data_IF_741610827418
#
_entry.id   IF_741610827418
#
_cell.length_a   1.000
_cell.length_b   1.000
_cell.length_c   1.000
_cell.angle_alpha   90.00
_cell.angle_beta   90.00
_cell.angle_gamma   90.00
#
_symmetry.space_group_name_H-M   'P 1'
#
loop_
_entity.id
_entity.type
_entity.pdbx_description
1 polymer ?
#
# COMPACT_ATOMS: atom_id res chain seq x y z
N UNK A 1 -19.15 45.69 -18.21
CA UNK A 1 -18.18 44.62 -18.29
C UNK A 1 -18.56 43.42 -18.29
N UNK A 2 -17.79 42.25 -18.79
CA UNK A 2 -18.24 41.07 -17.92
C UNK A 2 -17.70 40.82 -17.21
N UNK A 3 -17.91 40.12 -15.98
CA UNK A 3 -17.56 40.14 -14.63
C UNK A 3 -16.09 38.84 -15.08
N UNK A 4 -14.96 39.03 -14.29
CA UNK A 4 -14.49 38.12 -14.76
C UNK A 4 -14.40 36.84 -12.98
N UNK A 5 -14.64 35.80 -13.09
CA UNK A 5 -15.06 35.20 -11.86
C UNK A 5 -13.95 33.95 -11.89
N UNK A 6 -13.35 33.99 -10.81
CA UNK A 6 -12.13 32.86 -10.23
C UNK A 6 -12.58 31.86 -9.42
N UNK A 7 -12.41 30.34 -10.08
CA UNK A 7 -12.92 29.38 -9.83
C UNK A 7 -11.55 28.11 -9.69
N UNK A 8 -11.43 27.98 -8.27
CA UNK A 8 -11.08 26.54 -7.80
C UNK A 8 -11.90 25.49 -7.66
N UNK A 9 -11.09 24.14 -7.89
CA UNK A 9 -11.98 22.90 -8.22
C UNK A 9 -11.20 22.15 -7.94
N UNK A 10 -11.46 21.05 -6.76
CA UNK A 10 -11.42 20.04 -6.33
C UNK A 10 -11.89 18.77 -6.45
N UNK A 11 -11.56 17.11 -6.18
CA UNK A 11 -12.15 16.39 -5.81
C UNK A 11 -11.15 15.23 -4.95
N UNK A 12 -12.27 14.66 -3.76
CA UNK A 12 -11.44 14.07 -2.79
C UNK A 12 -12.11 12.68 -2.83
N UNK A 13 -11.60 11.30 -2.69
CA UNK A 13 -12.09 10.37 -2.26
C UNK A 13 -11.58 9.24 -1.56
N UNK A 14 -12.65 9.16 -0.39
CA UNK A 14 -11.81 8.33 0.49
C UNK A 14 -11.69 6.23 0.15
N UNK A 15 -10.82 6.09 -0.44
CA UNK A 15 -11.13 4.63 -1.02
C UNK A 15 -11.30 4.96 -2.59
N UNK A 16 -10.76 4.40 -3.81
CA UNK A 16 -11.19 4.83 -5.01
C UNK A 16 -11.02 3.57 -6.02
N UNK A 17 -12.44 2.79 -5.75
CA UNK A 17 -13.29 3.47 -5.43
C UNK A 17 -14.07 3.52 -4.32
N UNK A 18 -14.72 4.33 -3.57
CA UNK A 18 -15.48 5.01 -2.64
C UNK A 18 -16.47 5.83 -2.31
N UNK A 19 -16.11 6.54 -0.85
CA UNK A 19 -16.81 7.68 -0.81
C UNK A 19 -16.15 8.85 -1.32
N UNK A 20 -16.35 9.67 -2.31
CA UNK A 20 -15.89 10.93 -2.88
C UNK A 20 -16.75 12.27 -1.90
N UNK A 21 -15.98 13.45 -2.33
CA UNK A 21 -16.67 14.07 -2.37
C UNK A 21 -16.01 15.62 -3.26
N UNK A 22 -16.86 16.23 -3.37
CA UNK A 22 -16.17 17.39 -4.07
C UNK A 22 -16.52 19.04 -4.06
N UNK A 23 -15.58 20.13 -4.42
CA UNK A 23 -15.92 21.31 -3.75
C UNK A 23 -15.51 22.22 -4.84
N UNK A 24 -16.00 23.29 -4.69
CA UNK A 24 -16.43 24.12 -5.58
C UNK A 24 -15.95 25.56 -5.33
N UNK A 25 -15.04 26.78 -5.13
CA UNK A 25 -15.04 28.03 -4.50
C UNK A 25 -14.94 28.73 -5.52
N UNK A 26 -15.74 29.88 -5.49
CA UNK A 26 -16.37 30.58 -6.24
C UNK A 26 -15.66 31.96 -6.09
N UNK A 27 -15.05 32.92 -6.66
CA UNK A 27 -14.59 33.86 -5.73
C UNK A 27 -15.13 35.57 -7.24
N UNK A 28 -16.08 36.14 -6.64
CA UNK A 28 -16.40 37.41 -7.71
C UNK A 28 -15.66 38.76 -7.22
N UNK A 29 -16.08 39.99 -8.40
CA UNK A 29 -15.42 41.03 -7.75
C UNK A 29 -16.03 41.09 -5.88
N UNK A 30 -17.21 40.97 -5.70
CA UNK A 30 -18.37 41.23 -4.35
C UNK A 30 -18.62 40.27 -3.77
N UNK A 31 -18.53 38.99 -3.92
CA UNK A 31 -18.77 37.83 -3.29
C UNK A 31 -17.74 36.67 -3.02
N UNK A 32 -17.66 35.47 -1.92
CA UNK A 32 -17.11 34.03 -2.15
C UNK A 32 -17.97 33.78 -2.14
N UNK A 33 -18.43 32.56 -3.24
CA UNK A 33 -19.52 31.09 -2.58
C UNK A 33 -18.76 29.95 -2.35
N UNK A 34 -19.17 29.03 -1.41
CA UNK A 34 -18.58 28.13 -1.26
C UNK A 34 -19.16 26.98 -1.68
N UNK A 35 -19.06 25.88 -2.72
CA UNK A 35 -20.11 25.00 -2.88
C UNK A 35 -19.51 22.87 -2.49
N UNK A 36 -20.18 22.52 -1.85
CA UNK A 36 -19.73 21.18 -1.98
C UNK A 36 -20.67 19.93 -2.26
N UNK A 37 -20.51 18.67 -2.13
CA UNK A 37 -21.46 18.06 -2.26
C UNK A 37 -20.85 16.57 -2.02
N UNK A 38 -21.36 15.40 -2.44
CA UNK A 38 -20.11 13.95 -2.55
C UNK A 38 -21.94 12.93 -2.61
N UNK A 39 -20.85 11.36 -3.76
CA UNK A 39 -21.48 10.32 -3.69
C UNK A 39 -20.83 9.42 -2.90
N UNK A 40 -21.79 7.91 -2.82
CA UNK A 40 -21.24 7.18 -1.65
C UNK A 40 -19.97 5.88 -1.98
N UNK A 41 -20.44 5.95 -3.54
CA UNK A 41 -19.37 4.94 -3.84
C UNK A 41 -19.25 5.31 -5.50
N UNK A 42 -17.76 6.67 -5.61
CA UNK A 42 -17.57 6.67 -6.78
C UNK A 42 -15.79 6.86 -6.69
N UNK A 43 -15.31 7.96 -7.59
CA UNK A 43 -13.62 7.83 -7.64
C UNK A 43 -13.71 9.42 -7.90
N UNK A 44 -11.78 9.67 -7.79
CA UNK A 44 -11.58 10.59 -7.54
C UNK A 44 -11.85 12.06 -8.95
N UNK A 45 -11.06 11.26 -9.80
CA UNK A 45 -11.89 11.37 -11.18
C UNK A 45 -13.17 11.73 -11.76
N UNK A 46 -14.19 11.33 -10.59
CA UNK A 46 -15.23 11.81 -11.17
C UNK A 46 -16.06 12.91 -10.10
N UNK A 47 -15.47 12.79 -9.42
CA UNK A 47 -15.22 14.35 -7.86
C UNK A 47 -14.94 15.77 -8.41
N UNK A 48 -13.49 15.62 -9.20
CA UNK A 48 -13.00 16.04 -9.83
C UNK A 48 -13.43 16.96 -10.95
N UNK A 49 -14.06 15.94 -12.15
CA UNK A 49 -14.97 16.41 -12.83
C UNK A 49 -16.73 17.14 -12.63
N UNK A 50 -17.12 16.46 -11.17
CA UNK A 50 -18.16 17.13 -10.94
C UNK A 50 -18.00 18.21 -10.08
N UNK A 51 -16.62 18.62 -9.40
CA UNK A 51 -16.70 20.14 -9.03
C UNK A 51 -16.50 21.15 -10.24
N UNK A 52 -15.58 20.80 -11.18
CA UNK A 52 -15.81 21.43 -12.35
C UNK A 52 -17.01 21.83 -13.20
N UNK A 53 -17.86 21.08 -12.59
CA UNK A 53 -19.27 20.88 -13.39
C UNK A 53 -20.09 22.17 -12.91
N UNK A 54 -20.61 21.60 -11.74
CA UNK A 54 -21.22 22.14 -10.88
C UNK A 54 -20.60 24.03 -10.65
N UNK A 55 -19.38 23.98 -10.16
CA UNK A 55 -18.64 24.71 -10.02
C UNK A 55 -18.78 25.82 -11.36
N UNK A 56 -18.58 25.51 -12.48
CA UNK A 56 -18.90 26.36 -14.32
C UNK A 56 -20.50 26.41 -13.98
N UNK A 57 -21.52 25.66 -13.76
CA UNK A 57 -22.97 25.78 -13.84
C UNK A 57 -23.55 26.48 -12.97
N UNK A 58 -23.30 26.88 -11.87
CA UNK A 58 -23.43 27.97 -10.98
C UNK A 58 -22.69 29.41 -11.43
N UNK A 59 -22.09 29.49 -12.11
CA UNK A 59 -21.50 30.85 -13.08
C UNK A 59 -22.40 31.34 -14.13
N UNK A 60 -22.05 32.68 -13.63
CA UNK A 60 -23.39 32.90 -15.20
C UNK A 60 -22.86 32.69 -16.33
N UNK A 61 -23.25 32.64 -17.53
CA UNK A 61 -22.88 32.20 -19.13
C UNK A 61 -22.40 33.16 -19.50
N UNK A 62 -22.59 34.65 -19.27
CA UNK A 62 -22.07 36.08 -19.63
C UNK A 62 -20.80 36.45 -18.76
N UNK A 63 -20.52 35.72 -17.75
CA UNK A 63 -19.11 36.40 -16.85
C UNK A 63 -17.76 34.94 -17.73
N UNK A 64 -16.80 36.24 -17.53
CA UNK A 64 -15.57 35.10 -18.09
C UNK A 64 -14.98 34.45 -17.16
N UNK A 65 -14.79 33.03 -16.78
CA UNK A 65 -14.24 32.35 -15.93
C UNK A 65 -12.75 32.27 -15.98
N UNK A 66 -12.12 32.02 -14.69
CA UNK A 66 -10.77 31.54 -14.85
C UNK A 66 -10.75 30.31 -13.67
N UNK A 67 -10.31 29.35 -14.40
CA UNK A 67 -10.87 28.01 -13.37
C UNK A 67 -9.19 27.40 -13.21
N UNK A 68 -9.29 26.91 -11.88
CA UNK A 68 -8.06 26.58 -11.60
C UNK A 68 -8.30 25.15 -10.54
N UNK A 69 -7.42 24.16 -11.23
CA UNK A 69 -7.29 23.15 -10.83
C UNK A 69 -5.94 22.49 -10.84
N UNK A 70 -5.52 21.45 -9.82
CA UNK A 70 -4.81 20.81 -9.79
C UNK A 70 -4.44 19.10 -10.10
N UNK A 71 -5.90 18.96 -10.60
CA UNK A 71 -6.24 17.99 -11.67
C UNK A 71 -5.74 18.10 -12.86
N UNK A 72 -4.46 17.57 -13.47
CA UNK A 72 -4.12 17.44 -15.17
C UNK A 72 -5.03 16.17 -15.67
N UNK A 73 -5.77 15.70 -14.67
CA UNK A 73 -6.75 14.47 -15.66
C UNK A 73 -8.02 15.53 -16.41
N UNK A 74 -7.94 16.31 -15.80
CA UNK A 74 -9.48 17.57 -15.65
C UNK A 74 -8.85 18.58 -17.06
N UNK A 75 -7.57 19.41 -16.65
CA UNK A 75 -6.51 20.40 -17.00
C UNK A 75 -6.55 19.86 -18.76
N UNK A 76 -5.62 18.44 -18.80
CA UNK A 76 -5.81 18.42 -20.05
C UNK A 76 -6.54 17.39 -20.89
N UNK A 77 -7.54 16.96 -20.03
CA UNK A 77 -8.39 16.29 -21.09
C UNK A 77 -9.60 17.06 -21.60
N UNK A 78 -9.94 18.83 -21.09
CA UNK A 78 -10.69 19.90 -21.82
C UNK A 78 -9.46 20.50 -22.84
N UNK A 79 -8.57 20.69 -22.33
CA UNK A 79 -7.68 21.75 -22.75
C UNK A 79 -7.26 20.67 -24.27
N UNK A 80 -6.70 19.39 -24.36
CA UNK A 80 -6.15 18.71 -25.23
C UNK A 80 -6.98 17.70 -25.94
N UNK A 81 -7.75 16.59 -24.82
CA UNK A 81 -8.43 15.59 -25.06
C UNK A 81 -9.53 15.23 -26.46
N UNK A 82 -10.25 16.34 -25.27
CA UNK A 82 -11.88 16.31 -26.08
C UNK A 82 -11.91 16.62 -27.47
N UNK A 83 -11.32 17.38 -28.31
CA UNK A 83 -11.74 17.73 -29.73
C UNK A 83 -11.42 15.81 -29.92
N UNK A 84 -10.70 15.48 -29.71
CA UNK A 84 -10.24 14.03 -30.35
C UNK A 84 -11.23 12.90 -29.75
N UNK A 85 -12.24 12.77 -28.41
CA UNK A 85 -12.98 12.60 -28.22
C UNK A 85 -14.34 12.54 -28.48
N UNK A 86 -14.79 13.70 -29.31
CA UNK A 86 -16.25 14.44 -30.13
C UNK A 86 -15.41 13.57 -31.04
N UNK A 87 -14.82 13.31 -32.21
CA UNK A 87 -14.44 13.48 -33.02
C UNK A 87 -14.51 11.49 -33.43
N UNK A 88 -14.34 10.76 -32.00
CA UNK A 88 -14.43 9.18 -32.23
C UNK A 88 -15.94 9.08 -31.38
N UNK A 89 -16.81 9.84 -31.38
CA UNK A 89 -17.82 9.98 -30.36
C UNK A 89 -17.63 9.37 -29.23
N UNK A 90 -16.82 10.19 -28.25
CA UNK A 90 -16.21 9.30 -27.20
C UNK A 90 -16.36 7.96 -26.78
N UNK A 91 -15.88 6.92 -27.42
CA UNK A 91 -15.71 5.59 -27.62
C UNK A 91 -14.47 5.41 -26.97
N UNK A 92 -14.04 4.10 -25.80
CA UNK A 92 -12.99 4.33 -25.38
C UNK A 92 -12.42 5.32 -24.49
N UNK A 93 -13.28 6.38 -23.52
CA UNK A 93 -12.98 6.82 -23.17
C UNK A 93 -13.87 6.93 -21.46
N UNK A 94 -12.52 6.66 -20.57
CA UNK A 94 -13.40 6.48 -18.73
C UNK A 94 -14.25 7.82 -18.63
N UNK A 95 -15.03 7.65 -18.13
CA UNK A 95 -16.25 8.98 -17.35
C UNK A 95 -17.03 9.61 -18.18
N UNK A 96 -17.56 9.28 -19.45
CA UNK A 96 -18.01 9.86 -20.79
C UNK A 96 -18.88 10.07 -20.64
N UNK A 97 -19.64 10.18 -19.41
CA UNK A 97 -21.00 10.63 -18.93
C UNK A 97 -20.89 11.83 -18.28
N UNK A 98 -19.45 12.21 -17.73
CA UNK A 98 -19.49 13.65 -16.88
C UNK A 98 -18.81 14.21 -17.83
N UNK A 99 -17.43 13.81 -19.10
CA UNK A 99 -17.33 14.40 -19.91
C UNK A 99 -18.30 15.02 -20.70
N UNK A 100 -19.30 14.96 -21.46
CA UNK A 100 -20.44 14.92 -21.90
C UNK A 100 -21.02 16.51 -21.03
N UNK A 101 -21.48 16.23 -20.05
CA UNK A 101 -21.70 17.40 -19.21
C UNK A 101 -20.88 18.45 -19.03
N UNK A 102 -19.12 18.42 -19.17
CA UNK A 102 -18.79 19.56 -18.73
C UNK A 102 -18.54 20.28 -20.42
N UNK A 103 -18.44 19.73 -21.21
CA UNK A 103 -18.76 20.12 -22.67
C UNK A 103 -19.65 21.04 -23.26
N UNK A 104 -20.77 20.14 -22.59
CA UNK A 104 -22.15 21.22 -22.71
C UNK A 104 -22.66 22.21 -21.90
N UNK A 105 -21.57 22.33 -20.57
CA UNK A 105 -20.81 23.16 -19.51
C UNK A 105 -19.93 24.32 -19.74
N UNK A 106 -19.31 23.73 -20.82
CA UNK A 106 -18.52 24.65 -21.24
C UNK A 106 -18.50 25.56 -22.81
N UNK A 107 -19.77 24.95 -23.26
CA UNK A 107 -20.45 25.42 -25.09
C UNK A 107 -20.66 26.92 -24.88
N UNK A 108 -19.97 27.73 -25.60
CA UNK A 108 -20.34 29.14 -25.90
C UNK A 108 -19.67 29.99 -24.37
N UNK A 109 -18.70 29.66 -23.88
CA UNK A 109 -18.19 30.52 -22.42
C UNK A 109 -16.90 30.76 -22.86
N UNK A 110 -16.79 31.88 -22.13
CA UNK A 110 -15.10 32.88 -21.97
C UNK A 110 -14.69 31.69 -20.72
N UNK A 111 -13.32 30.84 -21.24
CA UNK A 111 -13.27 29.76 -20.08
C UNK A 111 -11.75 29.79 -20.01
N UNK A 112 -11.22 30.33 -18.93
CA UNK A 112 -9.43 29.95 -19.07
C UNK A 112 -9.15 29.19 -18.13
N UNK A 113 -8.32 28.12 -18.44
CA UNK A 113 -8.16 26.98 -17.43
C UNK A 113 -6.53 26.80 -16.89
N UNK A 114 -6.56 27.25 -15.69
CA UNK A 114 -5.03 27.37 -15.21
C UNK A 114 -4.78 25.73 -14.44
N UNK A 115 -3.50 25.54 -14.33
CA UNK A 115 -2.91 24.01 -13.44
C UNK A 115 -2.06 24.96 -12.16
N UNK A 116 -2.91 24.41 -11.31
CA UNK A 116 -1.85 24.73 -9.86
C UNK A 116 -1.45 23.36 -9.54
N UNK A 117 -0.44 23.16 -8.56
CA UNK A 117 0.01 22.59 -7.78
C UNK A 117 -0.52 21.92 -6.66
N UNK A 118 -1.33 21.10 -6.02
CA UNK A 118 -1.80 20.40 -5.35
C UNK A 118 -0.77 20.40 -3.72
N UNK A 119 -1.70 21.26 -2.68
CA UNK A 119 -1.44 21.21 -1.13
C UNK A 119 0.33 22.14 -1.22
N UNK A 120 0.23 23.55 -1.99
CA UNK A 120 1.45 23.96 -2.64
C UNK A 120 1.27 25.37 -1.54
N UNK A 121 0.24 25.70 -0.83
CA UNK A 121 -0.13 27.09 -0.29
C UNK A 121 -0.31 27.92 -0.87
N UNK A 122 -1.47 27.34 -2.00
CA UNK A 122 -2.36 28.35 -2.61
C UNK A 122 -3.67 28.19 -2.57
N UNK A 123 -4.08 29.46 -1.36
CA UNK A 123 -5.40 29.15 -0.42
C UNK A 123 -6.32 28.95 -1.03
N UNK A 124 -6.58 29.36 -2.22
CA UNK A 124 -8.31 28.76 -3.18
C UNK A 124 -8.07 27.32 -3.76
N UNK A 125 -7.41 26.36 -3.51
CA UNK A 125 -7.00 25.35 -4.02
C UNK A 125 -7.01 24.59 -2.91
N UNK A 126 -6.52 24.94 -1.87
CA UNK A 126 -6.96 24.55 -0.35
C UNK A 126 -8.32 24.93 0.31
N UNK A 127 -8.87 25.36 -0.24
CA UNK A 127 -10.59 26.16 0.14
C UNK A 127 -11.30 24.43 -0.36
N UNK A 128 -10.61 24.59 -2.15
CA UNK A 128 -11.79 23.76 -2.64
C UNK A 128 -11.57 22.67 -1.85
N UNK A 129 -9.78 21.73 -2.09
CA UNK A 129 -9.98 20.66 -0.96
C UNK A 129 -10.51 20.22 0.50
N UNK A 130 -10.66 21.21 0.82
CA UNK A 130 -11.26 21.61 2.42
C UNK A 130 -13.18 21.28 2.41
N UNK A 131 -13.38 21.76 0.94
CA UNK A 131 -15.20 21.53 0.54
C UNK A 131 -14.83 21.02 0.00
N UNK A 132 -14.24 19.68 -1.05
CA UNK A 132 -13.69 18.62 -1.42
C UNK A 132 -14.34 17.06 -0.28
N UNK A 133 -13.58 17.65 1.00
CA UNK A 133 -13.51 17.03 1.88
C UNK A 133 -14.87 16.65 3.21
N UNK A 134 -15.12 18.30 2.71
CA UNK A 134 -16.16 18.56 3.98
C UNK A 134 -17.85 17.99 3.32
N UNK A 135 -17.98 17.98 1.45
CA UNK A 135 -18.42 16.99 0.78
C UNK A 135 -18.73 15.68 0.87
N UNK A 136 -17.64 15.04 1.13
CA UNK A 136 -17.39 13.78 1.43
C UNK A 136 -17.77 13.55 3.32
N UNK A 137 -17.50 14.28 3.80
CA UNK A 137 -17.96 14.22 5.57
C UNK A 137 -19.56 14.16 5.42
N UNK A 138 -20.07 15.16 4.79
CA UNK A 138 -21.81 15.21 4.59
C UNK A 138 -22.09 14.08 4.02
N UNK A 139 -22.02 13.71 3.19
CA UNK A 139 -22.32 12.26 2.37
C UNK A 139 -22.22 11.24 3.42
N UNK A 140 -20.87 11.20 4.35
CA UNK A 140 -20.92 9.91 5.46
C UNK A 140 -21.87 9.97 6.29
N UNK A 141 -22.26 11.72 6.76
CA UNK A 141 -23.13 11.58 7.73
C UNK A 141 -24.48 11.06 7.49
N UNK A 142 -25.41 12.01 5.79
CA UNK A 142 -26.12 11.18 5.60
C UNK A 142 -26.57 10.15 5.36
N UNK A 143 -25.28 9.42 5.07
CA UNK A 143 -25.23 7.43 4.82
C UNK A 143 -25.97 7.10 5.94
N UNK A 144 -25.05 8.00 7.19
CA UNK A 144 -25.16 7.17 8.72
C UNK A 144 -27.03 7.42 9.23
N UNK A 145 -27.21 8.61 9.07
CA UNK A 145 -28.54 8.85 9.15
C UNK A 145 -29.47 8.62 8.35
N UNK A 146 -29.46 8.03 7.01
CA UNK A 146 -30.34 7.15 6.31
C UNK A 146 -30.23 5.98 6.86
N UNK A 147 -29.12 5.03 7.46
CA UNK A 147 -29.22 3.82 7.96
C UNK A 147 -30.20 3.72 9.42
N UNK A 148 -29.51 4.87 9.94
CA UNK A 148 -30.52 4.83 11.48
C UNK A 148 -32.30 5.29 11.41
N UNK A 149 -32.63 5.80 10.12
CA UNK A 149 -33.75 5.90 10.08
C UNK A 149 -34.68 5.15 9.18
N UNK A 150 -33.73 4.07 8.61
CA UNK A 150 -34.29 2.53 7.94
C UNK A 150 -34.14 1.34 8.69
N UNK A 151 -33.66 1.97 10.22
CA UNK A 151 -34.08 1.36 11.67
C UNK A 151 -34.76 1.24 13.03
N UNK A 152 -35.92 2.45 12.63
CA UNK A 152 -36.45 2.18 13.53
C UNK A 152 -37.98 1.60 13.20
N UNK A 153 -38.60 0.92 13.72
CA UNK A 153 -39.73 0.21 13.81
C UNK A 153 -41.02 0.51 13.65
N UNK A 154 -42.13 0.30 12.51
CA UNK A 154 -42.89 0.55 11.91
C UNK A 154 -44.17 0.34 13.18
N UNK A 155 -44.65 2.04 14.11
CA UNK A 155 -45.35 1.79 15.34
C UNK A 155 -46.63 1.29 15.10
N UNK A 156 -47.31 0.20 15.27
CA UNK A 156 -48.90 -0.27 14.67
C UNK A 156 -49.47 -0.88 16.77
N UNK A 157 -49.98 0.09 16.84
CA UNK A 157 -50.68 0.54 18.34
C UNK A 157 -52.15 -0.67 18.91
N UNK A 158 -51.35 -1.61 19.72
CA UNK A 158 -52.12 -2.28 21.16
C UNK A 158 -51.15 -3.78 21.32
N UNK A 159 -50.63 -3.78 22.39
CA UNK A 159 -51.76 -3.79 23.73
C UNK A 159 -50.53 -3.22 24.64
N UNK A 160 -50.60 -2.70 25.80
CA UNK A 160 -50.65 -2.36 27.36
C UNK A 160 -50.83 -4.09 28.26
N UNK A 161 -50.28 -4.13 29.29
CA UNK A 161 -50.40 -4.84 30.38
C UNK A 161 -49.43 -6.61 30.01
N UNK A 162 -49.00 -6.79 31.07
CA UNK A 162 -48.57 -6.31 32.48
C UNK A 162 -47.01 -6.93 32.82
N UNK A 163 -46.41 -5.96 33.86
CA UNK A 163 -45.02 -6.87 33.74
C UNK A 163 -45.40 -8.62 34.64
N UNK A 164 -44.20 -9.35 33.73
CA UNK A 164 -44.94 -10.93 34.88
C UNK A 164 -43.25 -11.36 35.40
N UNK A 165 -42.31 -10.30 35.78
CA UNK A 165 -41.26 -10.59 36.43
C UNK A 165 -41.66 -10.53 38.26
N UNK A 166 -43.16 -10.05 38.44
CA UNK A 166 -43.57 -9.36 39.66
C UNK A 166 -44.77 -10.37 40.31
N UNK A 167 -44.70 -11.64 39.56
CA UNK A 167 -45.87 -12.71 40.69
C UNK A 167 -45.14 -14.14 40.31
N UNK A 168 -44.11 -14.33 40.83
CA UNK A 168 -43.67 -15.93 41.42
C UNK A 168 -44.50 -16.97 42.22
N UNK A 169 -45.05 -18.06 41.56
CA UNK A 169 -46.20 -18.73 41.66
C UNK A 169 -45.56 -19.53 43.16
N UNK A 170 -44.59 -19.59 43.30
CA UNK A 170 -43.22 -20.47 44.52
C UNK A 170 -42.61 -20.22 45.52
N UNK A 171 -43.17 -18.67 46.20
CA UNK A 171 -43.04 -17.98 46.82
C UNK A 171 -41.83 -18.15 48.33
N UNK A 172 -40.87 -18.83 48.02
CA UNK A 172 -39.48 -19.28 48.83
C UNK A 172 -38.92 -18.20 48.79
N UNK A 173 -38.73 -16.54 49.31
CA UNK A 173 -37.77 -15.82 49.87
C UNK A 173 -37.12 -16.48 50.69
N UNK A 174 -35.68 -16.35 50.74
CA UNK A 174 -34.91 -15.83 51.61
C UNK A 174 -33.57 -14.61 51.60
N UNK A 175 -33.48 -14.22 52.54
CA UNK A 175 -32.33 -13.11 52.08
C UNK A 175 -30.97 -13.16 51.81
N UNK A 176 -30.57 -11.98 51.79
CA UNK A 176 -29.37 -11.36 52.13
C UNK A 176 -28.11 -12.71 52.16
N UNK A 177 -26.85 -12.21 51.91
CA UNK A 177 -25.84 -12.56 52.26
C UNK A 177 -24.88 -13.96 51.95
N UNK A 178 -23.84 -14.95 51.64
CA UNK A 178 -22.55 -14.26 51.84
C UNK A 178 -21.34 -14.60 50.76
N UNK A 179 -20.10 -14.31 50.94
CA UNK A 179 -18.76 -15.26 50.50
C UNK A 179 -19.04 -16.22 50.47
N UNK A 180 -18.00 -17.78 49.98
CA UNK A 180 -16.80 -17.29 49.07
C UNK A 180 -16.20 -18.76 48.32
N UNK A 181 -15.83 -19.08 47.70
CA UNK A 181 -14.75 -20.26 46.83
C UNK A 181 -15.64 -21.42 47.21
N UNK A 182 -15.27 -23.03 47.03
CA UNK A 182 -14.20 -23.35 45.89
C UNK A 182 -14.31 -24.84 45.28
N UNK A 183 -13.55 -25.43 44.65
CA UNK A 183 -12.99 -26.59 44.69
C UNK A 183 -14.21 -27.74 44.40
N UNK A 184 -13.94 -28.54 43.00
CA UNK A 184 -13.97 -30.12 42.51
C UNK A 184 -14.88 -30.58 42.46
N UNK A 185 -14.38 -31.62 41.59
CA UNK A 185 -14.62 -33.18 41.59
C UNK A 185 -15.85 -33.51 40.92
N UNK A 186 -15.72 -34.34 39.89
CA UNK A 186 -15.72 -36.01 39.25
C UNK A 186 -17.28 -36.55 39.12
N UNK A 187 -17.37 -37.16 37.87
CA UNK A 187 -17.89 -38.69 37.33
C UNK A 187 -19.34 -39.19 37.34
N UNK A 188 -19.02 -40.51 36.24
CA UNK A 188 -20.46 -41.17 36.85
C UNK A 188 -21.77 -41.07 36.07
N UNK A 189 -22.38 -41.49 35.39
CA UNK A 189 -22.81 -43.23 34.88
C UNK A 189 -24.26 -42.91 34.20
N UNK A 190 -24.37 -44.26 33.52
CA UNK A 190 -23.83 -45.35 32.54
C UNK A 190 -24.87 -45.97 31.45
N UNK A 191 -24.64 -46.68 29.87
CA UNK A 191 -24.86 -47.04 29.38
C UNK A 191 -26.56 -47.33 28.56
N UNK A 192 -27.16 -48.09 27.88
CA UNK A 192 -26.59 -49.13 27.33
C UNK A 192 -26.67 -50.09 25.65
N UNK A 193 -25.60 -50.40 24.93
CA UNK A 193 -26.29 -51.19 23.58
C UNK A 193 -26.46 -51.00 22.66
N UNK A 194 -25.86 -50.94 21.18
CA UNK A 194 -25.46 -52.10 20.68
C UNK A 194 -25.89 -52.60 19.49
N UNK A 195 -25.77 -53.20 17.96
CA UNK A 195 -25.14 -53.80 17.16
C UNK A 195 -25.27 -53.67 15.60
N UNK A 196 -24.16 -54.62 15.13
CA UNK A 196 -23.85 -54.86 13.71
C UNK A 196 -24.75 -55.61 12.96
N UNK A 197 -24.89 -55.34 11.52
CA UNK A 197 -23.61 -55.92 11.16
C UNK A 197 -23.05 -55.61 9.08
N UNK A 198 -21.64 -55.89 9.38
CA UNK A 198 -20.99 -56.13 7.72
C UNK A 198 -20.88 -56.04 6.59
N UNK A 199 -19.70 -55.65 5.79
CA UNK A 199 -19.44 -56.44 4.63
C UNK A 199 -19.92 -56.04 3.30
N UNK A 200 -19.20 -55.98 1.94
CA UNK A 200 -17.68 -56.98 1.65
C UNK A 200 -16.98 -56.42 0.39
N UNK A 201 -15.92 -56.29 0.15
CA UNK A 201 -14.80 -56.63 -0.68
C UNK A 201 -15.11 -55.15 -1.42
N UNK A 202 -13.52 -54.67 -1.97
CA UNK A 202 -13.25 -54.49 -2.95
C UNK A 202 -12.66 -55.40 -4.19
N UNK A 203 -12.24 -55.50 -5.46
CA UNK A 203 -10.47 -55.84 -5.83
C UNK A 203 -9.33 -54.67 -6.57
N UNK A 204 -8.53 -55.30 -5.72
CA UNK A 204 -7.01 -55.06 -5.90
C UNK A 204 -6.52 -55.41 -7.60
N UNK A 205 -5.24 -54.07 -8.12
CA UNK A 205 -4.04 -54.88 -8.64
C UNK A 205 -3.10 -53.86 -7.88
N UNK A 206 -2.32 -54.65 -7.44
CA UNK A 206 -0.60 -54.55 -7.48
C UNK A 206 0.02 -53.49 -7.77
N UNK A 207 0.71 -52.93 -6.59
CA UNK A 207 2.23 -52.84 -6.09
C UNK A 207 2.90 -52.18 -7.08
N UNK A 208 3.90 -50.87 -7.02
CA UNK A 208 5.18 -51.23 -6.42
C UNK A 208 5.32 -49.41 -6.02
N UNK A 209 6.71 -49.89 -4.73
CA UNK A 209 6.98 -48.44 -4.55
C UNK A 209 8.73 -48.70 -4.12
N UNK A 210 9.29 -47.76 -5.04
CA UNK A 210 10.89 -47.86 -4.40
C UNK A 210 10.97 -46.43 -3.77
N UNK A 211 10.95 -46.71 -2.17
CA UNK A 211 11.92 -45.49 -1.14
C UNK A 211 12.41 -44.91 -2.12
N UNK A 212 12.72 -43.44 -1.92
CA UNK A 212 13.29 -42.11 -1.92
C UNK A 212 13.49 -41.34 -0.63
N UNK A 213 14.49 -41.55 0.53
CA UNK A 213 14.49 -40.61 1.07
C UNK A 213 15.41 -39.42 0.29
N UNK A 214 14.34 -37.83 0.78
CA UNK A 214 14.94 -36.81 0.42
C UNK A 214 14.85 -36.00 1.45
N UNK A 215 16.02 -35.62 2.12
CA UNK A 215 15.99 -34.47 2.91
C UNK A 215 15.48 -33.25 2.36
N UNK A 216 14.54 -32.15 2.77
CA UNK A 216 14.27 -31.37 2.57
C UNK A 216 15.25 -30.38 1.76
N UNK A 217 15.37 -30.48 0.38
CA UNK A 217 16.39 -29.46 -0.79
C UNK A 217 16.52 -27.56 0.22
N UNK A 218 17.49 -27.37 0.02
CA UNK A 218 17.90 -26.07 0.32
C UNK A 218 18.29 -25.27 -1.32
N UNK A 219 17.12 -24.58 -1.34
CA UNK A 219 16.82 -23.46 -2.43
C UNK A 219 18.50 -23.15 -3.32
N UNK A 220 19.10 -23.75 -4.16
CA UNK A 220 20.08 -24.08 -5.11
C UNK A 220 19.79 -22.34 -5.47
N UNK A 221 21.17 -21.68 -5.60
CA UNK A 221 21.33 -20.68 -6.43
C UNK A 221 21.28 -20.92 -8.31
N UNK A 222 20.10 -20.17 -8.86
CA UNK A 222 20.26 -20.64 -10.71
C UNK A 222 21.56 -20.73 -10.89
N UNK A 223 21.79 -21.54 -11.71
CA UNK A 223 23.30 -21.48 -12.79
C UNK A 223 23.17 -20.43 -13.96
N UNK A 224 22.76 -19.19 -13.19
CA UNK A 224 22.29 -18.59 -14.82
C UNK A 224 23.44 -18.90 -15.86
N UNK A 225 24.78 -19.22 -15.75
CA UNK A 225 25.71 -19.19 -16.95
C UNK A 225 25.17 -20.26 -18.22
N UNK A 226 23.90 -21.14 -18.02
CA UNK A 226 23.60 -22.16 -18.96
C UNK A 226 22.40 -21.73 -19.87
N UNK A 227 21.67 -20.16 -19.45
CA UNK A 227 20.91 -19.69 -19.97
C UNK A 227 21.26 -18.82 -21.43
N UNK A 228 20.59 -19.11 -22.22
CA UNK A 228 21.57 -17.77 -23.45
C UNK A 228 21.04 -16.59 -23.09
N UNK A 229 22.02 -16.41 -22.41
CA UNK A 229 22.08 -14.47 -22.21
C UNK A 229 22.40 -13.97 -23.42
N UNK A 230 21.59 -12.88 -23.52
CA UNK A 230 21.90 -11.97 -24.30
C UNK A 230 22.27 -10.67 -24.27
N UNK A 231 23.22 -10.48 -25.16
CA UNK A 231 24.76 -9.33 -25.07
C UNK A 231 24.71 -8.54 -24.40
N UNK A 232 23.13 -7.85 -24.43
CA UNK A 232 22.89 -6.70 -23.81
C UNK A 232 22.29 -6.50 -22.13
N UNK A 233 21.62 -8.02 -21.70
CA UNK A 233 22.05 -8.12 -20.28
C UNK A 233 22.98 -8.21 -19.80
N UNK A 234 23.17 -6.57 -18.15
CA UNK A 234 24.25 -6.56 -18.10
C UNK A 234 23.76 -6.97 -16.30
N UNK A 235 24.30 -8.32 -16.18
CA UNK A 235 24.33 -9.29 -15.06
C UNK A 235 25.73 -8.64 -14.21
N UNK A 236 25.63 -8.22 -12.73
CA UNK A 236 26.93 -7.60 -12.09
C UNK A 236 26.89 -9.22 -11.19
N UNK A 237 28.00 -9.84 -11.44
CA UNK A 237 28.04 -11.28 -10.58
C UNK A 237 28.06 -10.90 -8.92
N UNK A 238 27.77 -11.80 -7.72
CA UNK A 238 27.93 -11.74 -6.40
C UNK A 238 29.32 -11.03 -5.80
N UNK A 239 29.01 -10.19 -5.25
CA UNK A 239 30.64 -9.75 -4.70
C UNK A 239 30.67 -10.73 -2.99
N UNK A 240 29.72 -10.70 -2.66
CA UNK A 240 29.86 -11.24 -0.99
C UNK A 240 29.15 -12.21 -0.93
N UNK A 241 29.62 -13.58 -0.44
CA UNK A 241 29.02 -14.73 -0.30
C UNK A 241 28.23 -14.74 1.13
N UNK A 242 26.95 -14.72 1.05
CA UNK A 242 26.28 -14.84 2.08
C UNK A 242 24.96 -15.93 2.00
N UNK A 243 24.69 -16.69 2.84
CA UNK A 243 23.28 -17.49 2.79
C UNK A 243 22.22 -17.23 3.58
N UNK A 244 21.26 -17.55 2.94
CA UNK A 244 19.77 -16.56 3.16
C UNK A 244 18.65 -17.15 2.16
N UNK A 245 17.52 -16.17 2.58
CA UNK A 245 16.57 -16.41 1.59
C UNK A 245 16.98 -14.87 -0.16
N UNK A 246 16.71 -15.13 -0.98
CA UNK A 246 17.07 -13.76 -1.86
C UNK A 246 16.10 -13.37 -1.33
N UNK A 247 16.26 -11.82 -1.59
CA UNK A 247 15.53 -10.76 -1.67
C UNK A 247 16.16 -9.56 -2.64
N UNK A 248 15.29 -9.54 -3.78
CA UNK A 248 15.50 -8.37 -4.57
C UNK A 248 14.65 -7.32 -4.91
N UNK A 249 15.60 -6.06 -4.61
CA UNK A 249 15.19 -4.95 -4.75
C UNK A 249 14.97 -4.50 -6.13
N UNK A 250 13.81 -4.35 -6.64
CA UNK A 250 13.55 -3.98 -8.23
C UNK A 250 12.41 -2.80 -8.37
N UNK A 251 13.09 -1.91 -9.45
CA UNK A 251 12.49 -0.93 -10.28
C UNK A 251 12.07 -1.14 -11.71
N UNK A 252 11.46 -0.58 -12.26
CA UNK A 252 10.80 -0.44 -13.87
C UNK A 252 10.43 0.95 -14.61
N UNK A 253 11.19 1.22 -15.47
CA UNK A 253 11.09 2.62 -16.39
C UNK A 253 10.09 1.71 -17.62
N UNK A 254 9.37 2.62 -17.71
CA UNK A 254 8.11 2.25 -18.61
C UNK A 254 7.89 3.45 -19.80
N UNK A 255 7.06 3.08 -20.74
CA UNK A 255 6.71 3.83 -21.93
C UNK A 255 5.28 5.09 -21.41
N UNK A 256 4.75 4.33 -19.95
CA UNK A 256 3.85 4.99 -19.74
C UNK A 256 2.95 4.44 -18.57
N UNK A 257 2.10 5.08 -17.75
CA UNK A 257 1.18 4.87 -16.64
C UNK A 257 0.58 3.44 -16.71
N UNK A 258 0.09 2.92 -17.91
CA UNK A 258 -1.19 1.95 -18.11
C UNK A 258 -0.42 0.44 -18.96
N UNK A 259 -0.56 -0.45 -18.41
CA UNK A 259 -0.05 -1.42 -18.85
C UNK A 259 -1.54 -2.26 -19.92
N UNK A 260 -2.57 -1.78 -19.39
CA UNK A 260 -4.09 -2.18 -19.89
C UNK A 260 -3.68 -1.34 -21.43
N UNK A 261 -3.24 0.35 -21.72
CA UNK A 261 -3.30 1.21 -22.58
C UNK A 261 -1.87 0.49 -23.68
N UNK A 262 -1.68 -0.24 -23.90
CA UNK A 262 -0.58 -0.83 -24.20
C UNK A 262 0.58 -0.03 -23.85
N UNK A 263 1.14 0.64 -22.45
CA UNK A 263 2.37 0.67 -22.66
C UNK A 263 2.89 -0.05 -21.76
N UNK A 264 4.51 -0.08 -22.22
CA UNK A 264 5.13 -1.61 -22.01
C UNK A 264 6.50 -1.01 -20.84
N UNK A 265 7.38 -1.97 -20.58
CA UNK A 265 8.26 -1.79 -20.07
C UNK A 265 9.62 -1.16 -20.60
N UNK A 266 10.87 -0.93 -20.60
CA UNK A 266 11.88 -0.11 -21.21
C UNK A 266 13.00 -0.24 -20.29
N UNK A 267 13.18 -0.44 -19.01
CA UNK A 267 14.29 -0.56 -18.46
C UNK A 267 13.91 -1.60 -17.04
N UNK A 268 14.57 -2.44 -16.58
CA UNK A 268 14.29 -3.18 -15.13
C UNK A 268 15.69 -3.01 -14.73
N UNK A 269 15.83 -2.56 -13.75
CA UNK A 269 16.91 -2.91 -12.50
C UNK A 269 16.28 -3.76 -11.09
N UNK A 270 17.19 -5.12 -11.17
CA UNK A 270 16.87 -5.15 -9.70
C UNK A 270 18.58 -5.43 -9.06
N UNK A 271 18.56 -5.35 -7.70
CA UNK A 271 19.62 -5.19 -6.92
C UNK A 271 19.39 -6.32 -5.90
N UNK A 272 20.65 -7.36 -5.97
CA UNK A 272 20.15 -8.41 -4.60
C UNK A 272 20.64 -8.28 -3.22
N UNK A 273 19.74 -8.81 -2.15
CA UNK A 273 19.96 -8.53 -0.83
C UNK A 273 20.29 -10.12 -0.31
N UNK A 274 20.74 -10.39 0.70
CA UNK A 274 20.41 -11.40 1.60
C UNK A 274 20.28 -10.86 2.93
N UNK A 275 19.83 -11.46 3.64
CA UNK A 275 19.80 -11.51 5.65
C UNK A 275 20.31 -9.43 5.75
N UNK A 276 19.70 -8.76 4.83
CA UNK A 276 19.91 -7.33 5.19
C UNK A 276 21.26 -6.88 4.66
N UNK A 277 21.94 -7.59 3.81
CA UNK A 277 23.28 -7.19 3.08
C UNK A 277 23.09 -6.98 1.57
N UNK A 278 23.68 -6.09 0.96
CA UNK A 278 23.61 -6.02 -0.22
C UNK A 278 24.32 -7.15 -0.78
N UNK A 279 24.16 -8.14 -2.03
CA UNK A 279 25.46 -8.80 -2.12
C UNK A 279 26.55 -8.89 -3.44
N UNK A 280 26.07 -7.27 -3.63
CA UNK A 280 26.80 -6.64 -4.97
C UNK A 280 26.48 -7.14 -6.59
N UNK A 281 25.73 -8.23 -6.14
CA UNK A 281 24.65 -9.21 -7.41
C UNK A 281 23.47 -8.02 -8.18
N UNK A 282 23.38 -7.87 -9.01
CA UNK A 282 22.52 -6.78 -10.15
C UNK A 282 22.34 -7.67 -11.64
N UNK A 283 20.94 -7.21 -11.93
CA UNK A 283 20.64 -7.35 -13.17
C UNK A 283 20.19 -6.00 -13.90
N UNK A 284 20.44 -5.63 -15.28
CA UNK A 284 20.19 -4.19 -15.52
C UNK A 284 19.66 -4.38 -16.91
N UNK A 285 18.94 -3.95 -17.25
CA UNK A 285 18.46 -4.25 -18.56
C UNK A 285 17.75 -2.90 -19.81
N UNK A 286 18.02 -2.43 -20.52
CA UNK A 286 17.58 -1.71 -21.87
C UNK A 286 16.23 -2.77 -22.67
N UNK A 287 14.89 -2.36 -23.07
CA UNK A 287 14.13 -2.91 -23.29
C UNK A 287 13.58 -1.96 -24.78
N UNK A 288 13.53 -3.16 -26.06
CA UNK A 288 12.80 -2.09 -26.77
C UNK A 288 11.68 -2.81 -27.10
N UNK A 289 10.35 -1.39 -26.53
CA UNK A 289 9.03 -1.47 -26.69
C UNK A 289 8.57 -1.78 -27.64
N UNK A 290 9.03 -1.90 -29.01
CA UNK A 290 8.40 -1.71 -30.40
C UNK A 290 7.37 -0.57 -30.37
N UNK A 291 6.99 0.63 -29.45
CA UNK A 291 6.15 1.83 -29.40
C UNK A 291 6.64 2.72 -28.94
N UNK A 292 6.52 4.53 -29.35
CA UNK A 292 7.04 5.18 -29.44
C UNK A 292 7.00 5.45 -27.46
N UNK A 293 8.04 5.56 -27.11
CA UNK A 293 8.07 6.41 -25.03
C UNK A 293 6.88 7.44 -25.30
N UNK A 294 7.57 8.40 -25.92
CA UNK A 294 6.78 9.98 -25.64
C UNK A 294 6.53 10.20 -24.23
N UNK A 295 5.47 11.14 -23.66
CA UNK A 295 5.87 12.08 -22.31
C UNK A 295 6.63 11.74 -21.40
N UNK A 296 7.01 10.17 -21.30
CA UNK A 296 7.36 9.59 -20.52
C UNK A 296 9.77 9.97 -20.60
N UNK A 297 9.90 10.49 -22.00
CA UNK A 297 11.02 10.48 -22.04
C UNK A 297 11.18 11.71 -20.98
N UNK A 298 10.75 12.59 -20.45
CA UNK A 298 10.66 13.69 -19.91
C UNK A 298 11.23 13.14 -18.07
N UNK A 299 11.16 12.04 -17.53
CA UNK A 299 11.33 11.42 -16.68
C UNK A 299 12.19 10.68 -16.46
N UNK A 300 12.69 9.86 -17.57
CA UNK A 300 13.82 9.17 -16.98
C UNK A 300 14.63 9.51 -18.18
N UNK A 301 15.11 10.17 -19.10
CA UNK A 301 15.51 10.21 -19.91
C UNK A 301 16.31 10.13 -20.95
N UNK A 302 15.40 8.50 -21.26
CA UNK A 302 15.57 7.41 -22.37
C UNK A 302 14.96 7.60 -23.40
N UNK A 303 15.55 8.19 -24.67
CA UNK A 303 15.01 8.50 -25.75
C UNK A 303 14.72 6.97 -26.72
N UNK A 304 13.43 7.15 -27.99
CA UNK A 304 12.98 6.33 -29.02
C UNK A 304 14.27 5.74 -29.67
N UNK A 305 15.70 6.68 -29.45
CA UNK A 305 16.52 6.39 -30.51
C UNK A 305 17.66 5.78 -29.48
N UNK A 306 17.76 5.97 -28.38
CA UNK A 306 18.71 4.88 -27.63
C UNK A 306 18.14 3.70 -27.16
N UNK A 307 16.72 3.09 -27.79
CA UNK A 307 15.90 1.85 -27.12
C UNK A 307 15.54 0.96 -28.62
N UNK A 308 16.00 1.54 -29.70
CA UNK A 308 16.24 1.05 -31.20
C UNK A 308 16.83 -0.12 -31.55
N UNK A 309 18.13 -0.61 -30.58
CA UNK A 309 18.86 -1.30 -30.67
C UNK A 309 19.09 -2.64 -29.65
N UNK A 310 17.84 -1.88 -28.84
CA UNK A 310 17.75 -2.96 -27.60
C UNK A 310 17.30 -4.15 -27.80
N UNK A 311 17.20 -5.21 -27.24
CA UNK A 311 16.15 -6.58 -27.11
C UNK A 311 15.20 -6.47 -26.53
N UNK A 312 14.55 -6.87 -27.74
CA UNK A 312 12.70 -7.39 -27.12
C UNK A 312 12.57 -8.02 -25.79
N UNK A 313 11.63 -7.84 -24.96
CA UNK A 313 10.80 -8.68 -23.53
C UNK A 313 11.14 -9.94 -23.96
N UNK A 314 10.77 -10.43 -25.31
CA UNK A 314 10.85 -12.06 -25.15
C UNK A 314 12.01 -12.44 -25.49
N UNK A 315 13.28 -12.01 -25.85
CA UNK A 315 14.67 -12.35 -25.89
C UNK A 315 15.41 -12.24 -24.64
N UNK A 316 14.73 -11.67 -23.70
CA UNK A 316 15.17 -11.91 -22.28
C UNK A 316 14.42 -12.35 -21.13
N UNK A 317 13.41 -12.74 -21.57
CA UNK A 317 12.32 -13.22 -20.61
C UNK A 317 12.64 -14.50 -19.60
N UNK A 318 13.43 -15.39 -20.48
CA UNK A 318 13.56 -16.61 -19.77
C UNK A 318 14.62 -15.84 -18.70
N UNK A 319 15.69 -15.06 -18.95
CA UNK A 319 17.14 -15.02 -18.32
C UNK A 319 16.27 -13.75 -16.98
N UNK A 320 15.68 -12.86 -16.98
CA UNK A 320 14.87 -12.23 -16.30
C UNK A 320 13.40 -12.90 -15.02
N UNK A 321 13.01 -14.07 -16.35
CA UNK A 321 11.72 -14.73 -14.76
C UNK A 321 13.07 -15.67 -14.32
N UNK A 322 14.54 -16.66 -14.63
CA UNK A 322 15.05 -17.43 -14.37
C UNK A 322 15.88 -16.25 -12.78
N UNK A 323 16.26 -15.08 -13.43
CA UNK A 323 16.88 -14.02 -12.07
C UNK A 323 16.11 -14.29 -10.59
N UNK A 324 14.74 -14.08 -11.41
CA UNK A 324 13.77 -13.36 -10.27
C UNK A 324 12.86 -14.60 -9.41
N UNK A 325 12.26 -15.49 -10.27
CA UNK A 325 11.69 -16.85 -9.71
C UNK A 325 12.47 -17.14 -8.15
N UNK A 326 11.35 -17.52 -7.26
CA UNK A 326 11.91 -17.84 -6.18
C UNK A 326 12.89 -16.82 -4.82
N UNK A 327 12.58 -15.68 -5.12
CA UNK A 327 12.97 -14.51 -4.63
C UNK A 327 11.85 -14.00 -4.02
N UNK A 328 12.13 -12.98 -2.64
CA UNK A 328 11.18 -11.59 -2.16
C UNK A 328 11.36 -10.65 -3.51
N UNK A 329 10.20 -9.76 -4.22
CA UNK A 329 10.40 -8.78 -5.04
C UNK A 329 10.10 -7.50 -3.63
N UNK A 330 10.86 -6.52 -3.58
CA UNK A 330 11.14 -5.69 -2.74
C UNK A 330 11.10 -4.26 -3.77
N UNK A 331 9.89 -3.44 -4.06
CA UNK A 331 9.45 -2.39 -4.83
C UNK A 331 8.86 -1.47 -3.99
N UNK A 332 8.75 -0.32 -4.57
CA UNK A 332 8.15 0.89 -4.21
C UNK A 332 6.88 1.39 -4.67
N UNK A 333 5.77 1.18 -4.54
CA UNK A 333 4.23 1.24 -5.19
C UNK A 333 4.42 -0.40 -6.09
N UNK A 334 5.05 -1.29 -5.34
CA UNK A 334 5.28 -2.66 -5.96
C UNK A 334 4.08 -3.17 -7.00
N UNK A 335 2.47 -2.87 -6.49
CA UNK A 335 1.53 -2.81 -7.64
C UNK A 335 1.69 -2.91 -9.19
N UNK A 336 2.52 -1.77 -9.24
CA UNK A 336 2.80 -1.16 -10.48
C UNK A 336 4.03 -1.93 -11.23
N UNK A 337 5.14 -2.34 -10.60
CA UNK A 337 6.17 -3.20 -11.55
C UNK A 337 5.92 -4.36 -12.00
N UNK A 338 4.57 -5.50 -10.86
CA UNK A 338 4.32 -6.71 -11.04
C UNK A 338 3.27 -6.31 -12.08
N UNK A 339 2.13 -5.60 -11.75
CA UNK A 339 1.11 -5.47 -13.08
C UNK A 339 1.96 -5.25 -14.71
N UNK A 340 2.82 -4.71 -14.77
CA UNK A 340 3.79 -4.69 -16.08
C UNK A 340 4.63 -5.64 -15.98
N UNK A 341 5.44 -6.62 -15.06
CA UNK A 341 6.08 -7.88 -15.04
C UNK A 341 5.26 -8.92 -15.69
N UNK A 342 4.04 -8.94 -14.61
CA UNK A 342 3.28 -10.20 -15.27
C UNK A 342 1.81 -10.04 -16.94
N UNK A 343 2.25 -8.77 -16.77
CA UNK A 343 1.72 -8.48 -18.01
C UNK A 343 2.32 -8.77 -19.80
N UNK A 344 3.59 -8.42 -19.08
CA UNK A 344 4.59 -8.94 -20.23
C UNK A 344 5.15 -10.39 -20.54
N UNK A 345 5.60 -10.90 -18.80
CA UNK A 345 5.88 -12.65 -19.06
C UNK A 345 4.57 -13.06 -19.35
N UNK A 346 3.19 -13.02 -19.48
CA UNK A 346 2.27 -13.50 -19.65
C UNK A 346 2.14 -13.72 -21.01
N UNK A 347 3.03 -12.30 -21.97
CA UNK A 347 3.18 -12.38 -23.38
C UNK A 347 4.43 -13.01 -23.62
N UNK A 348 5.30 -13.62 -23.34
CA UNK A 348 6.35 -14.52 -23.06
C UNK A 348 5.76 -15.82 -23.03
N UNK A 349 4.77 -16.27 -22.26
CA UNK A 349 4.57 -17.52 -22.35
C UNK A 349 4.43 -18.23 -21.01
N UNK A 350 4.64 -17.07 -19.88
CA UNK A 350 5.39 -17.43 -18.45
C UNK A 350 3.71 -17.30 -17.68
N UNK A 351 3.95 -18.07 -16.85
CA UNK A 351 3.03 -17.68 -15.27
C UNK A 351 3.29 -16.26 -14.59
N UNK A 352 2.35 -15.62 -14.05
CA UNK A 352 2.31 -14.70 -13.57
C UNK A 352 3.70 -14.58 -12.36
N UNK A 353 4.45 -14.03 -12.30
CA UNK A 353 5.35 -13.68 -11.21
C UNK A 353 5.20 -13.28 -9.97
N UNK A 354 3.99 -13.17 -9.53
CA UNK A 354 3.25 -13.44 -8.14
C UNK A 354 2.68 -14.60 -8.17
N UNK A 355 3.05 -15.47 -8.82
CA UNK A 355 2.92 -17.40 -8.10
C UNK A 355 4.02 -17.65 -8.27
N UNK A 356 5.42 -17.05 -8.29
CA UNK A 356 6.67 -17.61 -8.01
C UNK A 356 7.67 -16.93 -7.53
N UNK A 357 7.01 -15.89 -6.60
CA UNK A 357 7.79 -14.54 -5.75
C UNK A 357 7.43 -14.12 -4.96
N UNK A 358 7.53 -13.80 -3.32
CA UNK A 358 6.87 -13.05 -2.18
C UNK A 358 6.83 -11.37 -3.14
N UNK A 359 6.25 -10.46 -2.34
CA UNK A 359 5.95 -9.03 -2.77
C UNK A 359 6.04 -8.46 -1.84
N UNK A 360 6.75 -7.37 -1.48
CA UNK A 360 6.79 -6.46 -0.58
C UNK A 360 6.28 -5.12 -0.91
N UNK A 361 5.15 -4.10 -0.72
CA UNK A 361 5.05 -2.84 -1.00
C UNK A 361 5.88 -1.96 -0.13
N UNK A 362 7.15 -1.30 -0.44
CA UNK A 362 7.59 -0.66 0.67
C UNK A 362 6.55 0.79 0.86
N UNK A 363 5.75 1.18 -0.25
CA UNK A 363 5.23 2.32 -0.61
C UNK A 363 3.91 2.19 0.83
N UNK A 364 3.63 0.92 0.92
CA UNK A 364 2.68 0.41 2.25
C UNK A 364 3.19 0.74 3.09
N UNK A 365 4.50 0.19 3.29
CA UNK A 365 5.52 0.18 4.60
C UNK A 365 5.38 1.64 5.15
N UNK A 366 5.72 2.66 3.81
CA UNK A 366 6.12 3.72 4.63
C UNK A 366 4.80 4.74 4.70
N UNK A 367 3.58 4.53 4.26
CA UNK A 367 2.55 4.74 4.52
C UNK A 367 2.09 4.27 5.90
N UNK A 368 2.29 3.19 6.54
CA UNK A 368 1.93 2.77 7.39
C UNK A 368 3.06 3.13 8.78
N UNK A 369 4.16 3.78 8.65
CA UNK A 369 5.53 4.33 9.59
C UNK A 369 4.95 5.85 9.51
N UNK A 370 4.64 6.13 8.34
CA UNK A 370 4.39 7.95 8.13
C UNK A 370 2.99 8.20 7.72
N UNK A 371 2.29 7.94 8.45
CA UNK A 371 0.35 8.26 7.84
C UNK A 371 1.29 9.77 7.97
N UNK A 372 -0.45 9.94 6.85
CA UNK A 372 -0.52 11.51 6.50
C UNK A 372 0.22 12.11 5.75
N UNK A 373 2.11 12.03 5.90
CA UNK A 373 3.00 12.82 5.17
C UNK A 373 3.26 12.05 3.61
N UNK A 374 4.06 12.87 3.13
CA UNK A 374 4.59 12.41 1.93
C UNK A 374 5.64 11.11 1.64
N UNK A 375 5.51 10.73 1.23
CA UNK A 375 5.90 8.45 0.99
C UNK A 375 6.65 8.18 -0.22
N UNK A 376 6.74 9.16 -1.09
CA UNK A 376 7.47 8.72 -2.58
C UNK A 376 8.84 8.66 -2.20
N UNK A 377 9.97 8.10 -2.95
CA UNK A 377 11.14 7.80 -2.87
C UNK A 377 12.05 9.11 -2.41
N UNK A 378 11.56 9.98 -3.45
CA UNK A 378 13.10 11.42 -2.55
C UNK A 378 11.90 12.02 -1.24
N UNK A 379 10.60 11.81 -0.98
CA UNK A 379 10.64 12.02 0.18
C UNK A 379 11.12 11.12 1.32
N UNK A 380 11.42 10.10 1.00
CA UNK A 380 11.76 9.20 1.97
C UNK A 380 13.48 9.30 2.26
N UNK A 381 14.10 9.36 1.29
CA UNK A 381 15.57 9.65 0.87
C UNK A 381 15.63 10.77 1.85
N UNK A 382 15.05 11.71 1.66
CA UNK A 382 14.99 13.08 2.36
C UNK A 382 14.88 12.84 4.09
N UNK A 383 13.34 12.23 4.61
CA UNK A 383 13.28 11.91 5.45
C UNK A 383 14.35 10.60 6.22
N UNK A 384 15.43 9.96 5.94
CA UNK A 384 16.04 8.87 6.52
C UNK A 384 17.82 9.42 6.05
N UNK A 385 18.52 10.71 5.76
CA UNK A 385 18.98 11.44 5.36
C UNK A 385 20.22 10.47 4.52
N UNK A 386 19.29 9.90 3.74
CA UNK A 386 19.85 9.10 2.38
C UNK A 386 21.05 10.20 1.87
N UNK A 387 22.32 10.08 1.22
CA UNK A 387 23.01 10.47 0.62
C UNK A 387 22.82 10.58 -0.85
N UNK A 388 22.38 11.64 -1.23
CA UNK A 388 21.62 12.49 -2.69
C UNK A 388 22.80 12.04 -3.85
N UNK A 389 22.24 11.12 -4.50
CA UNK A 389 22.99 11.43 -5.74
C UNK A 389 22.30 11.69 -6.83
N UNK A 390 22.95 12.12 -7.81
CA UNK A 390 22.51 12.61 -9.32
C UNK A 390 21.74 12.03 -9.78
N UNK A 391 20.49 12.49 -9.66
CA UNK A 391 18.95 11.96 -9.86
C UNK A 391 18.47 13.09 -10.57
N UNK A 392 19.20 13.54 -11.78
CA UNK A 392 18.27 14.49 -13.25
C UNK A 392 17.28 13.35 -13.69
N UNK A 393 17.75 12.89 -14.05
CA UNK A 393 16.85 11.62 -14.39
C UNK A 393 16.20 10.50 -13.38
N UNK A 394 15.41 9.85 -13.67
CA UNK A 394 14.90 8.53 -12.95
C UNK A 394 15.48 7.25 -13.89
N UNK A 395 15.67 6.63 -13.02
CA UNK A 395 16.57 4.86 -13.66
C UNK A 395 16.35 3.91 -13.02
N UNK A 396 16.23 2.86 -13.23
CA UNK A 396 15.88 1.80 -12.40
C UNK A 396 16.71 1.18 -11.91
N UNK A 397 17.64 1.38 -12.46
CA UNK A 397 18.82 0.17 -11.22
C UNK A 397 19.27 1.38 -9.91
N UNK A 398 19.00 2.79 -10.91
CA UNK A 398 19.92 4.09 -9.65
C UNK A 398 18.36 3.80 -8.48
N UNK A 399 17.52 3.51 -8.89
CA UNK A 399 16.07 3.82 -8.08
C UNK A 399 16.31 2.90 -7.31
N UNK A 400 16.50 1.47 -7.63
CA UNK A 400 16.33 -0.13 -7.31
C UNK A 400 17.91 0.20 -5.80
N UNK A 401 18.65 1.10 -6.31
CA UNK A 401 19.98 1.46 -5.29
C UNK A 401 20.01 1.97 -4.27
N UNK A 402 18.70 3.51 -4.51
CA UNK A 402 17.87 4.34 -3.67
C UNK A 402 17.45 3.42 -3.11
N UNK A 403 15.90 2.90 -3.20
CA UNK A 403 15.31 2.07 -2.68
C UNK A 403 15.97 1.08 -1.36
N UNK A 404 16.80 0.99 -1.63
CA UNK A 404 17.11 -0.30 -0.87
C UNK A 404 18.19 0.10 0.10
N UNK A 405 18.73 1.47 0.30
CA UNK A 405 19.26 2.37 1.37
C UNK A 405 18.02 3.24 2.35
N UNK A 406 16.63 3.15 1.30
CA UNK A 406 15.60 3.60 2.21
C UNK A 406 14.90 2.29 2.21
N UNK A 407 14.90 1.43 1.95
CA UNK A 407 13.88 0.37 2.48
C UNK A 407 15.03 -0.22 3.93
N UNK A 408 16.49 -0.51 3.88
CA UNK A 408 17.48 -0.60 5.02
C UNK A 408 17.34 0.20 5.97
N UNK A 409 16.88 1.78 5.91
CA UNK A 409 16.85 2.76 7.33
C UNK A 409 15.13 2.60 7.72
N UNK A 410 14.15 2.14 7.05
CA UNK A 410 12.84 2.02 7.22
C UNK A 410 12.75 0.41 8.14
N UNK A 411 13.40 -0.25 7.75
CA UNK A 411 13.54 -1.47 8.72
C UNK A 411 14.58 -2.00 9.72
N UNK A 412 15.57 -0.66 9.32
CA UNK A 412 17.08 -1.14 10.44
C UNK A 412 16.68 -0.68 12.03
N UNK A 413 15.75 0.08 12.14
CA UNK A 413 15.40 0.25 13.17
C UNK A 413 16.61 1.60 14.02
N UNK A 414 15.77 2.65 15.36
CA UNK A 414 16.76 2.78 15.80
C UNK A 414 16.06 1.75 16.90
N UNK A 415 17.01 1.57 18.42
CA UNK A 415 16.21 1.14 19.44
C UNK A 415 15.79 2.43 20.09
N UNK A 416 14.43 2.31 19.67
CA UNK A 416 13.79 3.16 19.98
C UNK A 416 13.54 3.15 21.05
N UNK A 417 13.95 3.91 22.63
CA UNK A 417 13.46 3.89 24.16
C UNK A 417 11.72 4.82 23.87
N UNK A 418 10.92 4.12 23.59
CA UNK A 418 9.33 4.83 22.85
C UNK A 418 8.78 4.77 24.02
N UNK A 419 9.41 5.11 25.27
CA UNK A 419 8.31 5.20 26.50
C UNK A 419 7.14 6.30 26.27
N UNK A 420 6.88 6.89 25.56
CA UNK A 420 5.92 7.72 24.69
C UNK A 420 4.38 7.26 23.90
N UNK A 421 5.18 6.40 23.03
CA UNK A 421 4.30 5.45 22.34
C UNK A 421 3.48 4.70 22.90
N UNK A 422 3.67 4.58 23.96
CA UNK A 422 2.94 3.25 24.84
C UNK A 422 1.46 4.73 25.94
N UNK A 423 2.03 5.89 25.64
CA UNK A 423 1.07 6.37 26.51
C UNK A 423 -0.04 7.08 26.12
N UNK A 424 -0.31 6.65 24.52
CA UNK A 424 -1.22 7.43 24.02
C UNK A 424 -2.33 5.75 23.54
N UNK A 425 -2.50 5.00 23.81
CA UNK A 425 -3.60 3.73 24.25
C UNK A 425 -4.41 3.43 25.44
N UNK A 426 -3.86 4.03 26.66
CA UNK A 426 -4.68 3.45 27.85
C UNK A 426 -5.86 4.09 27.94
N UNK A 427 -6.42 4.72 27.18
CA UNK A 427 -8.20 4.92 27.76
C UNK A 427 -9.12 4.31 26.75
N UNK A 428 -8.72 2.66 26.61
CA UNK A 428 -10.15 2.07 26.62
C UNK A 428 -9.96 1.18 27.85
N UNK A 429 -11.31 0.40 27.90
CA UNK A 429 -11.72 0.17 29.31
C UNK A 429 -11.25 -1.96 28.89
N UNK A 430 -9.90 -1.69 29.15
CA UNK A 430 -9.36 -3.70 29.04
C UNK A 430 -8.90 -3.77 30.26
N UNK A 431 -8.90 -5.12 30.84
CA UNK A 431 -8.42 -5.83 31.85
C UNK A 431 -7.39 -6.04 31.41
N UNK A 432 -5.97 -5.88 31.43
CA UNK A 432 -4.59 -6.36 30.76
C UNK A 432 -4.75 -7.40 31.83
N UNK A 433 -4.75 -8.59 31.00
CA UNK A 433 -4.53 -10.04 31.58
C UNK A 433 -2.98 -10.19 31.51
N UNK A 434 -2.42 -10.28 32.51
CA UNK A 434 -1.04 -10.29 32.77
C UNK A 434 -0.83 -12.44 32.55
N UNK A 435 -0.76 -12.45 31.51
CA UNK A 435 -0.39 -14.02 31.28
C UNK A 435 0.78 -14.19 32.16
N UNK A 436 1.32 -15.03 32.92
CA UNK A 436 2.46 -15.64 33.60
C UNK A 436 2.81 -16.61 32.71
N UNK A 437 3.70 -16.53 31.28
CA UNK A 437 3.75 -17.80 30.52
C UNK A 437 5.64 -18.18 31.42
N UNK A 438 5.16 -19.38 32.25
CA UNK A 438 5.99 -19.89 32.81
C UNK A 438 7.03 -20.63 31.64
N UNK A 439 8.26 -20.38 31.62
CA UNK A 439 9.05 -21.09 30.29
C UNK A 439 10.39 -20.93 30.70
N UNK A 440 11.28 -22.32 30.93
CA UNK A 440 12.54 -22.61 31.73
C UNK A 440 13.58 -21.94 30.24
N UNK A 441 13.43 -21.03 29.84
CA UNK A 441 15.16 -20.21 29.18
C UNK A 441 15.87 -20.44 29.80
N UNK A 442 17.19 -21.38 28.94
CA UNK A 442 18.45 -21.60 29.17
C UNK A 442 18.95 -20.53 29.77
N UNK A 443 19.35 -20.66 31.11
CA UNK A 443 20.56 -19.56 31.80
C UNK A 443 21.81 -19.74 31.48
N UNK A 444 22.67 -19.07 30.73
CA UNK A 444 24.06 -19.15 30.16
C UNK A 444 25.08 -18.48 31.37
N UNK A 445 25.27 -19.11 32.51
CA UNK A 445 26.29 -18.85 33.32
C UNK A 445 27.40 -18.78 32.81
N UNK A 446 28.14 -17.78 33.42
CA UNK A 446 29.72 -16.97 32.60
C UNK A 446 30.56 -18.28 33.38
N UNK A 447 31.50 -18.63 32.61
CA UNK A 447 32.58 -19.54 32.98
C UNK A 447 33.34 -19.63 34.17
N UNK A 448 34.18 -20.48 34.87
CA UNK A 448 34.97 -19.87 35.83
C UNK A 448 36.14 -18.99 35.35
N UNK A 449 36.68 -18.68 34.00
CA UNK A 449 38.08 -18.23 33.90
C UNK A 449 37.50 -16.44 33.29
N UNK A 450 36.01 -16.40 33.41
CA UNK A 450 35.44 -14.97 33.09
C UNK A 450 34.92 -14.30 34.48
N UNK A 451 34.72 -15.83 35.38
CA UNK A 451 34.56 -14.93 37.12
C UNK A 451 35.85 -14.28 37.51
N UNK A 452 37.24 -15.13 37.16
CA UNK A 452 38.28 -14.94 37.58
C UNK A 452 38.81 -13.80 37.13
N UNK A 453 38.60 -13.47 35.90
CA UNK A 453 39.11 -12.48 34.83
C UNK A 453 37.99 -10.82 35.86
N UNK A 454 36.71 -11.05 35.65
CA UNK A 454 35.89 -10.27 37.18
C UNK A 454 36.57 -9.68 38.27
N UNK A 455 37.03 -10.87 38.71
CA UNK A 455 37.42 -10.70 40.51
C UNK A 455 38.69 -9.79 40.50
N UNK A 456 40.02 -10.39 39.11
CA UNK A 456 40.79 -9.56 39.13
C UNK A 456 40.59 -8.36 38.36
N UNK A 457 39.48 -7.78 37.74
CA UNK A 457 39.28 -6.22 37.10
C UNK A 457 38.77 -5.72 38.60
N UNK A 458 37.65 -6.12 39.52
CA UNK A 458 37.69 -5.54 40.55
C UNK A 458 38.54 -5.40 41.29
N UNK A 459 39.68 -5.76 41.86
CA UNK A 459 40.87 -5.76 42.58
C UNK A 459 41.57 -4.43 41.74
N UNK A 460 42.34 -4.85 40.40
CA UNK A 460 42.14 -3.58 39.84
C UNK A 460 42.14 -2.53 39.69
N UNK A 461 40.68 -2.74 39.77
CA UNK A 461 39.81 -1.17 39.90
C UNK A 461 39.80 -0.28 41.12
N UNK A 462 39.77 -1.22 42.55
CA UNK A 462 39.88 -0.69 43.44
C UNK A 462 41.39 -0.20 44.09
N UNK A 463 42.42 -0.42 43.42
CA UNK A 463 43.93 -0.41 43.48
C UNK A 463 44.23 0.94 42.79
N UNK A 464 43.55 1.20 41.46
CA UNK A 464 43.59 2.20 41.09
C UNK A 464 42.66 3.34 41.74
N UNK A 465 41.65 3.27 41.93
CA UNK A 465 40.98 4.06 42.19
C UNK A 465 40.71 5.17 44.13
N UNK A 466 41.38 3.99 44.40
CA UNK A 466 41.63 3.59 46.11
C UNK A 466 40.44 3.38 46.86
N UNK A 467 39.18 3.25 46.06
CA UNK A 467 38.05 2.65 46.58
C UNK A 467 37.46 1.55 46.06
N UNK A 468 36.69 0.79 46.77
CA UNK A 468 35.94 -0.56 45.84
C UNK A 468 34.75 -0.02 45.22
N UNK A 469 34.31 -1.16 43.96
CA UNK A 469 33.21 -0.76 43.29
C UNK A 469 32.10 -1.26 43.66
N UNK A 470 30.87 -0.82 42.81
CA UNK A 470 29.88 -1.72 43.78
C UNK A 470 29.73 -3.02 43.66
N UNK A 471 30.45 -3.79 42.69
CA UNK A 471 30.23 -4.85 42.60
C UNK A 471 31.08 -5.55 43.99
N UNK A 472 31.66 -5.01 44.90
CA UNK A 472 33.15 -4.99 45.68
C UNK A 472 31.93 -5.18 47.41
N UNK A 473 30.57 -5.15 47.38
CA UNK A 473 29.98 -4.63 48.49
C UNK A 473 29.34 -6.12 48.76
#
# INVERSE_FOLDING_TARGET
>A
MSQTITLYVDGACRGNPGLGGWGAYVITETEEHKLCGGEDNTTNNRMELTAAIEGILFCPNDAKLVVWTDSTYVKRGITEWITGWKKKNWKDVKNPDLWKKLDAACQGRDIDWHWVKGHAGHKGNEMADQLANLGADQTQAQLRQSKTAATEPSVDKKKVEPDWLLNDPFGLGFDDEEVDNSEDLAESEIDVAEQEPSLVAEPELATTVPSIEQTPEVATSVDLTQLKQHPQIVITPRKVEVFGPRQLILDTETTGFYYQDGDRIIEVGAIEMVNRKLTGSSIHIYINPKKPVGDSENVHGISDDFLKDKPLYQEIADTLFAYLKGAEIIAHNASFDMNFLDMEFKRAGFVALSEVCAVTDTLAMAKSKHPGQKNSLDALVRRYEIPQRDRTFHGALLDAEILADVYLAMTGGQVSFDMDALSHSEQQNGQSQRQTLDIELAVIHPSAEELEAHETWVKQYQEKHGTPCLFAK
#
